data_IF_999534512914
#
_entry.id   IF_999534512914
#
_cell.length_a   1.000
_cell.length_b   1.000
_cell.length_c   1.000
_cell.angle_alpha   90.00
_cell.angle_beta   90.00
_cell.angle_gamma   90.00
#
_symmetry.space_group_name_H-M   'P 1'
#
loop_
_entity.id
_entity.type
_entity.pdbx_description
1 polymer ?
#
# COMPACT_ATOMS: atom_id res chain seq x y z
N UNK A 1 -20.55 -18.66 -7.09
CA UNK A 1 -19.32 -18.16 -5.98
C UNK A 1 -18.65 -16.81 -6.62
N UNK A 2 -18.82 -15.58 -5.72
CA UNK A 2 -18.59 -14.72 -6.03
C UNK A 2 -17.15 -14.49 -6.22
N UNK A 3 -16.45 -15.06 -5.39
CA UNK A 3 -14.71 -15.12 -5.57
C UNK A 3 -14.73 -15.10 -6.89
N UNK A 4 -15.09 -16.55 -7.28
CA UNK A 4 -14.95 -16.92 -8.74
C UNK A 4 -14.65 -15.91 -9.54
N UNK A 5 -15.98 -15.31 -9.52
CA UNK A 5 -16.00 -14.56 -10.55
C UNK A 5 -15.57 -12.98 -10.62
N UNK A 6 -15.36 -12.76 -9.22
CA UNK A 6 -14.29 -11.32 -9.34
C UNK A 6 -12.70 -11.84 -9.52
N UNK A 7 -12.42 -13.11 -9.41
CA UNK A 7 -11.11 -13.53 -10.04
C UNK A 7 -11.04 -13.60 -11.47
N UNK A 8 -11.54 -14.04 -12.17
CA UNK A 8 -12.11 -13.92 -13.81
C UNK A 8 -12.30 -12.17 -13.96
N UNK A 9 -12.42 -11.22 -13.39
CA UNK A 9 -12.51 -9.98 -13.97
C UNK A 9 -11.46 -9.23 -13.59
N UNK A 10 -10.79 -9.62 -12.51
CA UNK A 10 -9.42 -9.28 -11.97
C UNK A 10 -8.28 -10.13 -13.13
N UNK A 11 -8.33 -10.84 -13.62
CA UNK A 11 -7.32 -11.60 -14.47
C UNK A 11 -7.27 -10.64 -15.79
N UNK A 12 -8.60 -10.37 -16.08
CA UNK A 12 -8.73 -9.63 -17.23
C UNK A 12 -8.52 -8.18 -17.12
N UNK A 13 -8.65 -7.47 -15.85
CA UNK A 13 -7.41 -6.56 -15.59
C UNK A 13 -6.05 -6.80 -15.76
N UNK A 14 -5.73 -8.05 -15.36
CA UNK A 14 -4.13 -7.75 -15.36
C UNK A 14 -3.81 -8.01 -16.51
N UNK A 15 -4.03 -8.70 -17.57
CA UNK A 15 -4.06 -8.70 -18.71
C UNK A 15 -4.18 -7.42 -19.38
N UNK A 16 -4.74 -6.39 -19.17
CA UNK A 16 -4.85 -4.87 -19.44
C UNK A 16 -3.52 -4.13 -18.65
N UNK A 17 -3.48 -4.50 -17.59
CA UNK A 17 -2.19 -4.30 -16.79
C UNK A 17 -0.97 -4.32 -17.51
N UNK A 18 -0.96 -5.14 -17.71
CA UNK A 18 0.55 -6.24 -18.55
C UNK A 18 0.79 -5.77 -19.91
N UNK A 19 -0.16 -5.06 -20.60
CA UNK A 19 -0.21 -4.38 -21.70
C UNK A 19 0.66 -3.23 -21.90
N UNK A 20 0.93 -2.45 -20.66
CA UNK A 20 1.69 -1.60 -19.91
C UNK A 20 2.71 -1.40 -20.77
N UNK A 21 3.24 -0.42 -21.63
CA UNK A 21 4.73 -0.44 -22.00
C UNK A 21 5.79 -0.49 -20.82
N UNK A 22 6.60 -1.26 -21.10
CA UNK A 22 7.90 -1.48 -20.20
C UNK A 22 8.70 -0.33 -19.50
N UNK A 23 8.62 -0.43 -18.15
CA UNK A 23 9.46 1.04 -17.57
C UNK A 23 7.93 2.11 -17.11
N UNK A 24 6.65 1.68 -17.53
CA UNK A 24 5.57 2.36 -16.68
C UNK A 24 5.91 2.19 -15.31
N UNK A 25 5.83 3.53 -14.66
CA UNK A 25 5.79 3.61 -13.46
C UNK A 25 4.67 3.21 -12.52
N UNK A 26 5.30 2.16 -11.17
CA UNK A 26 3.68 1.08 -10.88
C UNK A 26 4.25 1.45 -9.60
N UNK A 27 3.45 1.25 -8.45
CA UNK A 27 3.06 1.47 -7.20
C UNK A 27 2.58 0.54 -6.57
N UNK A 28 3.15 0.00 -5.64
CA UNK A 28 1.95 -1.38 -5.14
C UNK A 28 1.67 -0.33 -3.55
N UNK A 29 -0.31 -0.29 -3.15
CA UNK A 29 0.19 0.71 -2.46
C UNK A 29 -1.02 -0.31 -1.44
N UNK A 30 -1.32 0.16 -0.07
CA UNK A 30 -1.73 -1.15 0.78
C UNK A 30 -2.51 0.24 1.62
N UNK A 31 -3.66 0.26 1.61
CA UNK A 31 -4.89 0.97 2.10
C UNK A 31 -5.48 0.64 3.65
N UNK A 32 -5.66 1.03 4.40
CA UNK A 32 -5.76 0.91 5.71
C UNK A 32 -7.55 0.94 5.27
N UNK A 33 -8.18 -0.04 5.83
CA UNK A 33 -9.77 0.28 5.64
C UNK A 33 -10.53 -1.20 6.56
N UNK A 34 -11.69 -0.77 6.65
CA UNK A 34 -12.50 -1.35 7.19
C UNK A 34 -13.50 -2.05 6.02
N UNK A 35 -13.79 -1.26 5.43
CA UNK A 35 -15.41 -1.55 4.51
C UNK A 35 -14.70 -2.09 2.90
N UNK A 36 -13.36 -2.29 3.01
CA UNK A 36 -12.91 -1.73 1.57
C UNK A 36 -13.43 -1.10 0.52
N UNK A 37 -13.94 0.58 1.01
CA UNK A 37 -14.48 0.94 0.09
C UNK A 37 -13.43 2.24 0.31
N UNK A 38 -13.50 2.55 1.81
CA UNK A 38 -12.51 4.11 1.61
C UNK A 38 -11.03 3.97 2.97
N UNK A 39 -10.57 4.37 2.65
CA UNK A 39 -9.38 4.46 3.88
C UNK A 39 -9.80 4.97 5.49
N UNK A 40 -10.19 4.70 6.31
CA UNK A 40 -10.96 4.78 7.50
C UNK A 40 -10.08 4.08 8.57
N UNK A 41 -9.26 3.43 8.90
CA UNK A 41 -8.58 3.05 9.60
C UNK A 41 -7.29 3.38 10.23
N UNK A 42 -7.61 2.59 11.33
CA UNK A 42 -5.53 3.00 12.29
C UNK A 42 -5.04 1.84 11.56
N UNK A 43 -3.44 1.93 11.50
CA UNK A 43 -2.64 0.73 10.92
C UNK A 43 -2.84 -0.27 12.51
N UNK A 44 -3.09 0.07 13.43
CA UNK A 44 -2.96 -0.80 14.55
C UNK A 44 -4.16 -1.67 14.83
N UNK A 45 -5.38 -1.14 14.75
CA UNK A 45 -6.58 -1.45 14.75
C UNK A 45 -7.26 -2.07 13.06
N UNK A 46 -6.62 -1.74 12.00
CA UNK A 46 -6.93 -2.13 10.91
C UNK A 46 -7.25 -3.49 10.41
N UNK A 47 -8.41 -4.45 10.77
CA UNK A 47 -8.74 -5.60 10.32
C UNK A 47 -8.19 -6.16 8.53
N UNK A 48 -7.83 -5.23 7.53
CA UNK A 48 -8.24 -5.29 6.15
C UNK A 48 -7.45 -3.92 5.49
N UNK A 49 -6.30 -4.47 4.73
CA UNK A 49 -5.60 -3.58 4.00
C UNK A 49 -6.02 -4.19 2.76
N UNK A 50 -6.59 -2.80 1.83
CA UNK A 50 -6.38 -2.90 0.44
C UNK A 50 -5.09 -3.16 -0.42
N UNK A 51 -5.00 -3.85 -0.96
CA UNK A 51 -3.81 -3.89 -2.23
C UNK A 51 -4.33 -3.38 -3.08
N UNK A 52 -3.75 -2.65 -4.00
CA UNK A 52 -3.93 -1.80 -5.16
C UNK A 52 -2.73 -1.60 -6.05
N UNK A 53 -2.37 -2.19 -7.53
CA UNK A 53 -1.43 -2.02 -8.15
C UNK A 53 -1.88 -0.47 -8.77
N UNK A 54 -0.59 0.63 -9.06
CA UNK A 54 -1.24 2.13 -9.47
C UNK A 54 -0.54 2.42 -10.33
N UNK A 55 -0.66 2.71 -11.75
CA UNK A 55 -0.09 4.00 -12.47
C UNK A 55 -0.29 4.90 -12.53
N UNK A 56 0.39 5.74 -13.27
CA UNK A 56 -0.05 7.10 -13.47
C UNK A 56 -1.80 7.37 -14.40
N UNK A 57 -2.00 6.30 -15.08
CA UNK A 57 -3.34 6.39 -15.86
C UNK A 57 -4.49 4.92 -15.67
N UNK A 58 -3.71 3.92 -14.41
CA UNK A 58 -4.31 2.91 -14.36
C UNK A 58 -4.36 2.67 -12.78
N UNK A 59 -5.16 1.55 -12.36
CA UNK A 59 -5.45 0.86 -10.51
C UNK A 59 -5.62 -0.39 -10.93
N UNK A 60 -4.95 -1.22 -10.50
CA UNK A 60 -5.44 -2.90 -10.60
C UNK A 60 -5.75 -2.61 -8.84
N UNK A 61 -6.78 -3.77 -8.38
CA UNK A 61 -7.14 -4.27 -7.61
C UNK A 61 -6.21 -5.38 -7.22
N UNK A 62 -5.56 -5.59 -6.40
CA UNK A 62 -4.90 -6.54 -6.17
C UNK A 62 -5.14 -8.10 -5.33
N UNK A 63 -5.43 -8.04 -3.86
CA UNK A 63 -5.68 -8.38 -3.40
C UNK A 63 -6.24 -7.73 -1.68
N UNK A 64 -6.95 -8.41 -0.77
CA UNK A 64 -7.42 -7.90 0.39
C UNK A 64 -6.54 -8.73 1.13
N UNK A 65 -5.82 -7.98 2.33
CA UNK A 65 -5.39 -8.74 3.17
C UNK A 65 -5.70 -8.34 4.28
N UNK A 66 -6.25 -9.56 5.25
CA UNK A 66 -7.57 -9.65 6.34
C UNK A 66 -6.41 -10.34 7.53
N UNK A 67 -6.84 -9.71 8.29
CA UNK A 67 -6.30 -10.04 9.49
C UNK A 67 -7.74 -10.70 10.73
N UNK A 68 -7.11 -11.78 11.50
CA UNK A 68 -8.27 -11.81 12.58
C UNK A 68 -8.07 -10.90 13.82
N UNK A 69 -9.17 -10.66 13.72
CA UNK A 69 -9.35 -9.70 15.03
C UNK A 69 -9.48 -10.30 16.80
N UNK A 70 -9.49 -11.39 17.12
CA UNK A 70 -9.93 -12.47 18.07
C UNK A 70 -8.20 -12.12 18.15
N UNK A 71 -7.44 -12.18 17.77
CA UNK A 71 -5.75 -12.06 18.42
C UNK A 71 -5.58 -10.84 19.39
N UNK A 72 -6.30 -9.63 18.88
CA UNK A 72 -6.51 -8.20 19.58
C UNK A 72 -7.14 -8.41 21.05
N UNK A 73 -8.41 -9.66 20.78
CA UNK A 73 -9.30 -9.67 22.03
C UNK A 73 -8.33 -10.17 23.27
N UNK A 74 -7.06 -10.68 22.92
CA UNK A 74 -6.70 -11.45 23.63
C UNK A 74 -5.21 -10.91 25.34
N UNK A 75 -6.28 -10.60 26.24
CA UNK A 75 -5.38 -9.74 26.89
C UNK A 75 -3.98 -10.20 27.17
N UNK A 76 -3.50 -10.70 27.08
CA UNK A 76 -2.17 -11.64 27.25
C UNK A 76 -1.40 -10.30 25.61
N UNK A 77 -2.40 -9.66 24.82
CA UNK A 77 -0.96 -9.12 24.16
C UNK A 77 -0.88 -8.11 23.89
N UNK A 78 -1.28 -7.31 25.24
CA UNK A 78 -0.91 -5.96 25.35
C UNK A 78 0.47 -6.25 25.44
N UNK A 79 1.60 -6.93 26.03
CA UNK A 79 2.70 -6.73 26.54
C UNK A 79 3.83 -7.02 24.81
N UNK A 80 2.68 -7.41 24.63
CA UNK A 80 2.91 -7.71 22.98
C UNK A 80 2.58 -7.56 21.78
N UNK A 81 2.62 -6.21 21.94
CA UNK A 81 1.79 -5.25 21.00
C UNK A 81 2.45 -5.54 19.74
N UNK A 82 4.08 -5.66 19.50
CA UNK A 82 4.87 -5.73 18.73
C UNK A 82 4.33 -7.47 17.48
N UNK A 83 4.11 -7.93 18.67
CA UNK A 83 3.30 -9.26 17.91
C UNK A 83 2.39 -8.69 17.07
N UNK A 84 1.35 -7.60 16.94
CA UNK A 84 0.60 -7.43 16.07
C UNK A 84 1.28 -6.59 15.01
N UNK A 85 1.93 -6.33 15.14
CA UNK A 85 3.11 -4.65 14.02
C UNK A 85 3.39 -6.23 12.95
N UNK A 86 4.22 -6.92 13.56
CA UNK A 86 5.31 -7.99 13.13
C UNK A 86 4.35 -7.98 11.73
N UNK A 87 3.56 -9.13 12.16
CA UNK A 87 2.72 -9.52 10.50
C UNK A 87 2.09 -8.70 10.01
N UNK A 88 1.54 -7.22 10.19
CA UNK A 88 0.84 -6.78 9.46
C UNK A 88 2.23 -6.54 8.28
N UNK A 89 3.22 -6.52 8.54
CA UNK A 89 4.51 -5.33 7.98
C UNK A 89 4.43 -6.10 7.21
N UNK A 90 5.08 -7.78 7.50
CA UNK A 90 5.27 -8.91 6.79
C UNK A 90 4.28 -9.06 5.41
N UNK A 91 2.54 -8.58 5.92
CA UNK A 91 2.34 -8.92 5.03
C UNK A 91 1.78 -7.67 3.82
N UNK A 92 2.34 -6.70 4.06
CA UNK A 92 2.53 -5.59 3.71
C UNK A 92 3.86 -5.67 2.49
N UNK A 93 4.56 -6.61 2.47
CA UNK A 93 5.81 -6.66 2.01
C UNK A 93 5.74 -7.11 0.27
N UNK A 94 6.44 -5.54 0.15
CA UNK A 94 6.54 -5.48 -1.46
C UNK A 94 5.38 -4.33 -1.72
N UNK A 95 4.76 -3.70 -0.73
CA UNK A 95 3.65 -2.26 -0.77
C UNK A 95 5.05 -1.49 -0.79
N UNK A 96 4.49 -0.33 -1.54
CA UNK A 96 5.91 0.87 -1.75
C UNK A 96 5.15 2.30 -0.75
N UNK A 97 3.58 1.86 -0.80
CA UNK A 97 3.04 2.49 -0.02
C UNK A 97 1.87 2.28 0.91
N UNK A 98 2.05 3.15 1.83
CA UNK A 98 0.79 2.61 3.02
C UNK A 98 0.10 3.63 3.73
N UNK A 99 -1.42 3.55 2.93
CA UNK A 99 -2.06 4.80 3.60
C UNK A 99 -2.82 4.31 4.91
N UNK A 100 -2.72 5.07 5.81
CA UNK A 100 -3.30 5.42 7.01
C UNK A 100 -3.95 6.37 7.77
N UNK A 101 -4.70 6.00 8.87
CA UNK A 101 -5.63 7.55 9.23
C UNK A 101 -4.49 7.87 10.57
N UNK A 102 -4.03 7.14 11.21
CA UNK A 102 -2.58 6.97 12.21
C UNK A 102 -2.16 6.03 12.07
N UNK A 103 -0.67 5.76 12.87
CA UNK A 103 -0.04 4.66 13.06
C UNK A 103 1.11 4.85 14.16
N UNK A 104 1.37 4.50 14.95
CA UNK A 104 2.61 4.88 16.10
C UNK A 104 3.51 4.55 15.95
N UNK A 105 3.98 4.92 16.51
CA UNK A 105 5.64 5.47 16.38
C UNK A 105 6.36 3.77 16.41
N UNK A 106 6.49 3.19 16.96
CA UNK A 106 7.32 1.75 16.77
C UNK A 106 7.02 0.82 15.37
N UNK A 107 5.39 0.89 15.11
CA UNK A 107 4.78 0.39 14.11
C UNK A 107 5.33 0.98 12.47
N UNK A 108 5.28 2.44 12.84
CA UNK A 108 6.12 3.35 11.64
C UNK A 108 7.44 3.08 11.32
N UNK A 109 8.22 2.93 12.40
CA UNK A 109 9.52 2.50 12.26
C UNK A 109 9.80 1.26 11.56
N UNK A 110 8.93 0.12 12.00
CA UNK A 110 9.11 -1.01 10.96
C UNK A 110 8.57 -0.87 10.01
N UNK A 111 7.55 -0.20 9.76
CA UNK A 111 7.14 0.05 8.51
C UNK A 111 8.24 0.71 7.18
N UNK A 112 8.75 1.47 7.65
CA UNK A 112 9.95 2.48 7.34
C UNK A 112 11.28 1.29 6.58
N UNK A 113 11.85 0.43 7.73
CA UNK A 113 12.30 -0.64 7.58
C UNK A 113 12.28 -1.65 6.54
N UNK A 114 10.87 -1.87 6.30
CA UNK A 114 10.64 -2.67 5.28
C UNK A 114 10.34 -1.82 4.34
N UNK A 115 10.72 -0.73 3.93
CA UNK A 115 11.02 0.09 2.61
C UNK A 115 9.59 0.28 2.10
N UNK A 116 8.67 0.42 3.15
CA UNK A 116 7.25 0.80 2.94
C UNK A 116 7.34 2.22 3.16
N UNK A 117 6.73 3.13 2.74
CA UNK A 117 6.68 4.51 2.70
C UNK A 117 5.44 5.13 3.79
N UNK A 118 4.85 4.99 4.81
CA UNK A 118 3.47 5.17 5.39
C UNK A 118 3.17 6.70 4.83
N UNK A 119 1.72 6.91 4.45
CA UNK A 119 1.64 8.26 4.76
C UNK A 119 0.06 7.95 5.30
N UNK A 120 0.03 9.37 6.29
CA UNK A 120 -1.31 9.60 7.26
C UNK A 120 -1.93 10.65 6.35
N UNK A 121 -3.28 10.58 6.39
CA UNK A 121 -4.23 11.22 6.25
C UNK A 121 -4.83 11.55 7.30
N UNK A 122 -5.39 12.93 7.47
CA UNK A 122 -6.03 13.73 8.88
C UNK A 122 -7.50 12.93 8.44
N UNK A 123 -8.16 12.63 7.07
CA UNK A 123 -9.79 12.30 7.36
C UNK A 123 -9.52 11.31 6.38
N UNK A 124 -10.70 10.09 6.62
CA UNK A 124 -11.27 9.21 5.80
C UNK A 124 -11.25 9.52 4.66
N UNK A 125 -10.86 9.31 3.87
CA UNK A 125 -11.04 9.27 2.47
C UNK A 125 -11.65 7.64 1.26
N UNK A 126 -12.21 8.22 0.20
CA UNK A 126 -12.75 6.67 -0.79
C UNK A 126 -11.01 6.46 -1.41
N UNK A 127 -11.36 4.60 -1.71
CA UNK A 127 -10.21 4.93 -2.40
C UNK A 127 -10.32 5.05 -3.11
N UNK A 128 -11.14 5.32 -4.20
CA UNK A 128 -11.05 6.21 -5.47
C UNK A 128 -10.12 7.60 -5.27
N UNK A 129 -10.29 7.95 -4.45
CA UNK A 129 -9.80 9.29 -4.16
C UNK A 129 -8.39 9.04 -3.96
N UNK A 130 -7.77 8.37 -3.02
CA UNK A 130 -6.55 7.90 -2.62
C UNK A 130 -5.72 7.52 -3.89
N UNK A 131 -6.57 6.65 -4.55
CA UNK A 131 -5.74 6.16 -5.96
C UNK A 131 -5.55 7.41 -6.93
N UNK A 132 -6.02 8.18 -7.39
CA UNK A 132 -6.32 9.31 -8.08
C UNK A 132 -5.31 10.23 -7.25
N UNK A 133 -5.14 10.62 -5.94
CA UNK A 133 -3.93 11.24 -4.89
C UNK A 133 -2.82 10.76 -5.31
N UNK A 134 -2.51 9.18 -5.25
CA UNK A 134 -1.14 8.76 -5.91
C UNK A 134 -1.05 9.13 -7.24
N UNK A 135 -2.19 8.91 -7.75
CA UNK A 135 -1.76 8.84 -9.61
C UNK A 135 -0.95 10.67 -9.77
N UNK A 136 -1.53 11.46 -8.84
CA UNK A 136 -1.19 12.59 -9.17
C UNK A 136 -0.04 13.05 -8.54
N UNK A 137 0.62 12.29 -7.81
CA UNK A 137 1.92 12.70 -7.28
C UNK A 137 2.90 12.02 -8.20
N UNK A 138 2.39 10.79 -9.05
CA UNK A 138 3.13 10.30 -9.82
C UNK A 138 3.36 10.69 -11.35
N UNK A 139 2.20 11.74 -11.88
CA UNK A 139 2.89 12.75 -13.34
C UNK A 139 3.16 13.67 -12.98
N UNK A 140 3.22 14.41 -11.65
CA UNK A 140 3.73 15.69 -11.54
C UNK A 140 5.37 15.62 -11.47
N UNK A 141 5.60 16.52 -10.06
CA UNK A 141 7.22 16.10 -9.83
C UNK A 141 7.34 15.84 -9.06
N UNK A 142 7.50 14.22 -9.04
CA UNK A 142 7.57 13.37 -7.67
C UNK A 142 8.66 13.27 -7.11
N UNK A 143 8.85 13.88 -5.52
CA UNK A 143 9.95 13.65 -4.21
C UNK A 143 11.03 12.42 -4.72
N UNK A 144 11.58 12.74 -4.65
CA UNK A 144 12.91 11.63 -4.84
C UNK A 144 12.58 10.05 -4.06
N UNK A 145 12.13 10.11 -3.16
CA UNK A 145 11.27 9.12 -2.28
C UNK A 145 10.52 8.15 -2.87
N UNK A 146 10.03 9.13 -3.69
CA UNK A 146 8.97 8.40 -4.67
C UNK A 146 9.03 7.98 -6.22
N UNK A 147 10.36 8.77 -6.46
CA UNK A 147 10.62 8.17 -7.78
C UNK A 147 11.25 7.00 -7.65
N UNK A 148 12.05 6.47 -6.48
CA UNK A 148 13.04 5.48 -6.18
C UNK A 148 11.81 4.65 -6.26
N UNK A 149 10.84 4.56 -5.24
CA UNK A 149 9.36 3.74 -5.27
C UNK A 149 9.57 3.52 -6.27
N UNK A 150 9.02 4.48 -7.62
CA UNK A 150 8.19 3.87 -8.81
C UNK A 150 9.28 2.93 -9.85
N UNK A 151 10.43 3.15 -8.93
CA UNK A 151 11.20 2.44 -10.14
C UNK A 151 11.85 3.34 -11.48
N UNK A 152 11.33 4.64 -11.10
CA UNK A 152 12.30 5.09 -11.79
C UNK A 152 13.72 5.97 -11.77
N UNK A 153 14.41 5.23 -13.17
CA UNK A 153 15.32 5.67 -12.55
C UNK A 153 16.13 7.27 -13.31
N UNK A 154 16.49 8.50 -12.36
CA UNK A 154 16.91 9.94 -13.23
C UNK A 154 17.87 9.75 -14.03
N UNK A 155 18.41 10.35 -15.00
CA UNK A 155 19.36 10.17 -16.05
C UNK A 155 20.40 10.36 -15.32
N UNK A 156 20.28 10.81 -14.03
CA UNK A 156 21.80 11.53 -13.04
C UNK A 156 22.17 10.11 -11.54
N UNK A 157 21.34 9.31 -11.61
CA UNK A 157 21.37 8.11 -10.89
C UNK A 157 22.64 7.69 -10.67
N UNK A 158 23.37 7.24 -12.39
CA UNK A 158 24.72 6.70 -12.37
C UNK A 158 25.68 7.71 -11.84
N UNK A 159 25.27 9.14 -11.94
CA UNK A 159 26.28 10.15 -11.46
C UNK A 159 26.40 9.94 -9.44
N UNK A 160 24.97 9.58 -9.39
CA UNK A 160 25.04 9.32 -7.69
C UNK A 160 26.03 7.93 -7.50
N UNK A 161 25.96 7.02 -8.41
CA UNK A 161 26.09 5.55 -7.95
C UNK A 161 27.87 5.94 -7.50
N UNK A 162 28.32 6.56 -8.53
CA UNK A 162 30.04 6.80 -8.42
C UNK A 162 30.19 7.61 -7.00
N UNK A 163 29.54 7.95 -6.38
CA UNK A 163 29.90 8.31 -4.74
C UNK A 163 30.07 7.44 -4.26
#
# INVERSE_FOLDING_TARGET
MPAVHLQLIETARNVAQDDLPQGTPRLRIAIATQDMKSLNAHFGSAQRFAIWDVSPQNARFVEAVVFDAVSDESGAHQTEGDDRIGPKVEALSGCNLLFVLAIGGPAAAKVVRAHIHPVKLLNPESIPSVIERVQAMMVGNPPPWLRKAMGIKRSMDFLDEDD
#
